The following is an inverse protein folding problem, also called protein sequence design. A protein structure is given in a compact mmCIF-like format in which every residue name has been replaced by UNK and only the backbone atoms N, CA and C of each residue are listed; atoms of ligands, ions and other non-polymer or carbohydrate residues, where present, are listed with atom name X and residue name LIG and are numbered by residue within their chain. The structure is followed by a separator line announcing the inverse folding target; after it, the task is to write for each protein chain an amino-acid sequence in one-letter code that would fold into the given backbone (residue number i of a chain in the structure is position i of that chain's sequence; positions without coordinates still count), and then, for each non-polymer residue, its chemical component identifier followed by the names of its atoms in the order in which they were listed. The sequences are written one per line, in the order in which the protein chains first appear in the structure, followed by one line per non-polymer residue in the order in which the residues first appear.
data_IF_584753152179
#
_entry.id   IF_584753152179
#
_cell.length_a   1.000
_cell.length_b   1.000
_cell.length_c   1.000
_cell.angle_alpha   90.00
_cell.angle_beta   90.00
_cell.angle_gamma   90.00
#
_symmetry.space_group_name_H-M   'P 1'
#
loop_
_entity.id
_entity.type
_entity.pdbx_description
1 polymer ?
#
# COMPACT_ATOMS: atom_id res chain seq x y z
N UNK A 1 -4.85 -31.35 -18.88
CA UNK A 1 -3.67 -31.25 -18.44
C UNK A 1 -3.08 -30.20 -17.73
N UNK A 2 -3.62 -29.99 -16.36
CA UNK A 2 -3.42 -28.82 -15.86
C UNK A 2 -2.36 -28.40 -15.08
N UNK A 3 -2.34 -27.19 -15.74
CA UNK A 3 -0.49 -26.51 -15.45
C UNK A 3 -0.79 -26.06 -13.41
N UNK A 4 0.24 -26.80 -13.07
CA UNK A 4 0.28 -26.49 -11.45
C UNK A 4 0.96 -25.58 -11.49
N UNK A 5 0.33 -24.24 -10.71
CA UNK A 5 1.25 -23.30 -10.48
C UNK A 5 1.36 -22.85 -9.06
N UNK A 6 2.73 -23.36 -8.67
CA UNK A 6 2.87 -22.93 -7.29
C UNK A 6 3.46 -21.70 -7.32
N UNK A 7 2.83 -21.28 -6.66
CA UNK A 7 3.46 -19.24 -6.22
C UNK A 7 3.25 -19.59 -4.69
N UNK A 8 5.16 -19.66 -4.52
CA UNK A 8 5.17 -19.49 -3.26
C UNK A 8 5.80 -17.92 -2.93
N UNK A 9 4.81 -17.39 -2.19
CA UNK A 9 4.95 -16.13 -1.65
C UNK A 9 5.46 -15.70 -0.40
N UNK A 10 6.61 -15.35 -0.29
CA UNK A 10 7.63 -15.22 0.79
C UNK A 10 7.19 -13.49 1.32
N UNK A 11 6.43 -13.11 1.10
CA UNK A 11 6.17 -11.72 1.41
C UNK A 11 4.96 -11.09 2.33
N UNK A 12 5.02 -11.16 3.14
CA UNK A 12 3.42 -10.44 4.24
C UNK A 12 3.08 -9.25 3.84
N UNK A 13 3.67 -8.59 2.82
CA UNK A 13 3.28 -7.23 2.25
C UNK A 13 3.46 -6.95 1.13
N UNK A 14 2.59 -6.39 0.64
CA UNK A 14 2.75 -6.32 -1.54
C UNK A 14 2.72 -4.66 -1.63
N UNK A 15 3.54 -4.00 -2.26
CA UNK A 15 3.63 -2.67 -2.55
C UNK A 15 3.16 -2.61 -3.83
N UNK A 16 2.52 -1.35 -4.17
CA UNK A 16 1.79 -1.86 -5.80
C UNK A 16 1.80 0.15 -5.99
N UNK A 17 2.21 0.51 -7.15
CA UNK A 17 1.94 1.91 -7.64
C UNK A 17 1.07 1.78 -9.23
N UNK A 18 0.06 2.81 -8.89
CA UNK A 18 -1.15 2.58 -10.00
C UNK A 18 -0.61 4.08 -10.89
N UNK A 19 -0.69 3.78 -12.07
CA UNK A 19 -1.32 5.12 -12.47
C UNK A 19 -2.46 5.49 -13.04
N UNK A 20 -2.89 6.26 -13.41
CA UNK A 20 -4.35 6.61 -13.49
C UNK A 20 -5.51 5.57 -13.13
N UNK A 21 -5.35 6.09 -11.53
CA UNK A 21 -6.28 5.48 -10.12
C UNK A 21 -7.88 5.16 -10.64
N UNK A 22 -8.31 6.01 -11.28
CA UNK A 22 -9.89 5.79 -11.81
C UNK A 22 -10.00 4.67 -13.05
N UNK A 23 -8.85 4.39 -13.35
CA UNK A 23 -8.85 2.63 -14.57
C UNK A 23 -8.91 2.12 -13.95
N UNK A 24 -7.06 2.10 -13.31
CA UNK A 24 -6.33 1.04 -12.85
C UNK A 24 -6.80 0.32 -11.36
N UNK A 25 -7.24 1.38 -10.60
CA UNK A 25 -7.71 0.66 -9.16
C UNK A 25 -8.99 -0.21 -8.87
N UNK A 26 -10.00 0.15 -9.86
CA UNK A 26 -11.03 -0.73 -10.27
C UNK A 26 -10.60 -2.22 -10.79
N UNK A 27 -9.19 -2.48 -12.05
CA UNK A 27 -9.00 -3.37 -12.39
C UNK A 27 -8.02 -4.32 -11.29
N UNK A 28 -7.45 -3.49 -10.70
CA UNK A 28 -6.28 -4.30 -9.37
C UNK A 28 -7.72 -4.86 -8.55
N UNK A 29 -8.92 -4.63 -8.13
CA UNK A 29 -9.72 -4.95 -7.59
C UNK A 29 -9.82 -6.51 -8.00
N UNK A 30 -10.16 -6.50 -9.13
CA UNK A 30 -10.83 -7.42 -10.07
C UNK A 30 -10.06 -8.28 -9.70
N UNK A 31 -8.62 -8.40 -9.71
CA UNK A 31 -7.23 -9.30 -9.66
C UNK A 31 -7.15 -9.67 -8.63
N UNK A 32 -7.07 -8.60 -7.62
CA UNK A 32 -7.20 -9.36 -6.81
C UNK A 32 -8.24 -10.26 -5.72
N UNK A 33 -9.20 -9.99 -6.05
CA UNK A 33 -10.28 -10.78 -5.97
C UNK A 33 -10.30 -12.16 -6.83
N UNK A 34 -10.11 -12.10 -8.03
CA UNK A 34 -9.78 -13.57 -8.55
C UNK A 34 -8.32 -14.25 -7.91
N UNK A 35 -7.71 -13.25 -7.91
CA UNK A 35 -6.17 -14.30 -6.90
C UNK A 35 -6.79 -14.90 -5.93
N UNK A 36 -7.53 -13.91 -5.23
CA UNK A 36 -7.76 -14.28 -3.72
C UNK A 36 -9.05 -15.83 -3.74
N UNK A 37 -9.65 -16.01 -4.72
CA UNK A 37 -10.33 -17.13 -4.89
C UNK A 37 -9.64 -18.33 -5.60
N UNK A 38 -8.48 -17.97 -5.69
CA UNK A 38 -7.72 -18.88 -6.59
C UNK A 38 -6.33 -19.51 -5.14
N UNK A 39 -6.29 -18.47 -4.87
CA UNK A 39 -5.22 -19.30 -3.56
C UNK A 39 -5.64 -18.94 -2.20
N UNK A 40 -6.95 -18.85 -1.94
CA UNK A 40 -7.68 -18.93 -0.36
C UNK A 40 -7.17 -17.57 0.30
N UNK A 41 -6.44 -16.28 -0.54
CA UNK A 41 -6.12 -15.17 0.20
C UNK A 41 -7.08 -14.04 -0.29
N UNK A 42 -6.94 -13.29 0.91
CA UNK A 42 -8.55 -12.67 1.50
C UNK A 42 -7.29 -10.73 1.33
N UNK A 43 -7.74 -9.98 0.93
CA UNK A 43 -7.59 -8.76 1.32
C UNK A 43 -7.85 -7.92 2.55
N UNK A 44 -6.96 -7.44 3.36
CA UNK A 44 -7.21 -7.22 4.41
C UNK A 44 -7.43 -5.81 4.96
N UNK A 45 -8.68 -4.82 4.15
CA UNK A 45 -9.06 -3.64 4.69
C UNK A 45 -8.30 -2.67 5.61
N UNK A 46 -8.73 -3.17 6.65
CA UNK A 46 -7.82 -2.62 7.84
C UNK A 46 -6.62 -2.52 8.00
N UNK A 47 -5.63 -3.38 7.13
CA UNK A 47 -4.74 -3.61 7.24
C UNK A 47 -3.79 -2.74 6.19
N UNK A 48 -4.73 -2.28 4.76
CA UNK A 48 -4.51 -1.99 3.64
C UNK A 48 -4.33 -0.28 4.06
N UNK A 49 -3.22 0.64 3.42
CA UNK A 49 -2.76 1.52 3.26
C UNK A 49 -2.64 2.34 1.86
N UNK A 50 -2.85 3.16 2.08
CA UNK A 50 -2.85 4.26 0.41
C UNK A 50 -2.32 5.57 0.81
N UNK A 51 -1.71 5.87 -0.07
CA UNK A 51 -0.60 7.19 -0.10
C UNK A 51 -1.32 7.57 -1.85
N UNK A 52 -1.83 9.20 -1.88
CA UNK A 52 -2.17 9.43 -3.05
C UNK A 52 -1.50 10.92 -3.61
N UNK A 53 -0.97 10.67 -4.37
CA UNK A 53 -0.04 11.84 -5.35
C UNK A 53 -0.93 12.15 -6.29
N UNK A 54 -1.00 14.01 -6.63
CA UNK A 54 -1.80 14.81 -7.10
C UNK A 54 -3.09 14.16 -7.44
N UNK A 55 -3.53 13.62 -6.65
CA UNK A 55 -4.96 12.50 -7.09
C UNK A 55 -5.81 12.44 -6.22
N UNK A 56 -7.39 12.64 -6.61
CA UNK A 56 -8.19 12.68 -5.35
C UNK A 56 -9.49 11.64 -5.96
N UNK A 57 -9.51 10.75 -5.33
CA UNK A 57 -10.65 10.18 -5.96
C UNK A 57 -11.87 10.39 -5.71
N UNK A 58 -12.80 10.08 -6.81
CA UNK A 58 -14.27 10.38 -6.85
C UNK A 58 -14.82 9.45 -6.27
N UNK A 59 -16.40 9.54 -5.71
CA UNK A 59 -17.11 9.21 -5.07
C UNK A 59 -17.33 7.65 -5.28
N UNK A 60 -17.16 7.54 -7.00
CA UNK A 60 -17.42 5.93 -7.35
C UNK A 60 -16.31 4.94 -6.72
N UNK A 61 -14.90 5.73 -6.88
CA UNK A 61 -13.73 5.28 -6.26
C UNK A 61 -13.89 4.77 -5.08
N UNK A 62 -13.94 6.05 -3.96
CA UNK A 62 -14.59 6.10 -2.55
C UNK A 62 -15.62 4.65 -2.44
N UNK A 63 -16.43 4.08 -3.09
CA UNK A 63 -17.68 3.64 -2.66
C UNK A 63 -17.24 1.69 -3.19
N UNK A 64 -16.17 1.78 -3.79
CA UNK A 64 -15.48 0.48 -4.07
C UNK A 64 -14.85 -0.54 -2.46
N UNK A 65 -13.97 0.37 -2.13
CA UNK A 65 -13.61 -0.20 -0.70
C UNK A 65 -13.70 1.07 0.24
N UNK A 66 -13.88 1.33 1.35
CA UNK A 66 -13.55 1.78 2.31
C UNK A 66 -11.71 2.26 2.96
N UNK A 67 -11.70 2.76 1.83
CA UNK A 67 -10.11 3.20 2.03
C UNK A 67 -9.29 4.23 2.78
N UNK A 68 -8.87 4.78 3.89
CA UNK A 68 -8.12 5.82 3.79
C UNK A 68 -7.51 7.03 2.90
N UNK A 69 -8.40 7.07 1.99
CA UNK A 69 -8.09 8.35 0.77
C UNK A 69 -7.33 9.29 0.96
N UNK A 70 -7.38 10.11 2.57
CA UNK A 70 -6.74 11.11 2.47
C UNK A 70 -5.58 11.24 3.71
N UNK A 71 -4.54 9.61 3.81
CA UNK A 71 -3.98 9.67 4.36
C UNK A 71 -2.49 10.28 4.10
N UNK A 72 -1.73 11.19 4.96
CA UNK A 72 -0.30 11.92 4.69
C UNK A 72 0.47 11.27 4.27
N UNK A 73 0.53 9.71 5.08
CA UNK A 73 2.03 9.09 5.10
C UNK A 73 1.50 7.59 5.16
N UNK A 74 2.19 6.67 4.94
CA UNK A 74 2.44 5.28 5.28
C UNK A 74 3.60 4.38 5.59
N UNK A 75 3.35 3.56 6.37
CA UNK A 75 5.26 2.78 6.41
C UNK A 75 4.92 1.67 5.69
N UNK A 76 6.04 1.27 5.27
CA UNK A 76 6.76 0.28 4.57
C UNK A 76 7.82 -0.06 5.02
N UNK A 77 8.37 -1.18 5.55
CA UNK A 77 9.72 -2.00 5.94
C UNK A 77 10.39 -0.68 7.13
N UNK A 78 9.45 0.00 7.77
CA UNK A 78 9.90 0.41 8.57
C UNK A 78 10.52 2.33 8.12
N UNK A 79 9.96 2.22 7.18
CA UNK A 79 10.42 3.72 6.48
C UNK A 79 8.95 4.36 6.31
N UNK A 80 8.49 5.46 6.59
CA UNK A 80 7.94 6.66 6.74
C UNK A 80 7.80 6.97 5.19
N UNK A 81 7.26 6.74 4.12
CA UNK A 81 6.30 7.40 3.02
C UNK A 81 5.60 8.57 3.35
N UNK A 82 5.91 10.08 3.36
CA UNK A 82 5.36 11.36 3.05
C UNK A 82 4.84 11.59 2.09
N UNK A 83 3.55 11.79 1.92
CA UNK A 83 2.97 12.21 0.80
C UNK A 83 3.43 14.04 0.37
N UNK A 84 4.22 14.99 1.00
CA UNK A 84 5.39 15.84 0.81
C UNK A 84 6.43 14.89 0.60
N UNK A 85 7.45 14.85 0.12
CA UNK A 85 8.86 14.45 -0.37
C UNK A 85 9.82 14.76 0.63
N UNK A 86 9.20 16.01 0.36
CA UNK A 86 10.67 17.58 1.66
C UNK A 86 10.95 16.69 3.21
N UNK A 87 9.45 16.25 3.18
CA UNK A 87 9.46 15.93 4.93
C UNK A 87 10.30 14.57 4.82
N UNK A 88 10.29 14.02 4.30
CA UNK A 88 10.97 12.06 3.89
C UNK A 88 12.12 12.39 4.61
N UNK A 89 12.82 12.50 3.94
CA UNK A 89 14.26 13.01 5.21
C UNK A 89 13.95 13.19 6.74
N UNK A 90 13.69 14.20 7.21
CA UNK A 90 13.03 14.84 8.83
C UNK A 90 12.33 13.74 9.49
N UNK A 91 11.38 12.90 8.37
CA UNK A 91 10.45 12.05 9.19
C UNK A 91 11.15 10.43 9.31
N UNK A 92 12.08 10.24 8.81
CA UNK A 92 12.76 8.96 8.61
C UNK A 92 14.28 9.38 9.60
N UNK A 93 14.99 9.91 9.56
CA UNK A 93 16.56 10.61 10.19
C UNK A 93 16.43 10.78 11.52
N UNK A 94 15.67 12.24 11.75
CA UNK A 94 15.45 12.54 12.88
C UNK A 94 15.49 11.50 14.08
N UNK A 95 14.47 10.52 14.06
CA UNK A 95 14.00 9.40 15.07
C UNK A 95 15.50 8.66 15.20
N UNK A 96 15.92 8.33 13.94
CA UNK A 96 17.21 7.56 14.27
C UNK A 96 18.20 7.75 14.75
N UNK A 97 18.32 9.39 14.49
CA UNK A 97 19.57 10.41 15.31
C UNK A 97 19.42 10.11 16.79
N UNK A 98 18.20 10.44 17.40
CA UNK A 98 17.55 10.24 18.54
C UNK A 98 18.03 8.66 19.28
N UNK A 99 17.92 7.88 18.21
CA UNK A 99 18.01 6.53 18.85
C UNK A 99 19.60 6.14 19.06
N UNK A 100 20.12 6.78 18.17
CA UNK A 100 21.92 6.36 18.45
C UNK A 100 22.21 7.40 19.98
N UNK A 101 21.60 8.43 20.24
CA UNK A 101 22.23 8.98 21.10
C UNK A 101 21.62 8.89 22.82
N UNK A 102 20.46 8.06 23.25
CA UNK A 102 20.47 7.31 24.08
C UNK A 102 21.24 6.14 24.07
N UNK A 103 22.07 5.49 22.96
CA UNK A 103 22.76 4.43 23.17
C UNK A 103 23.82 4.76 23.66
N UNK A 104 24.26 5.33 23.38
CA UNK A 104 25.91 5.97 23.94
C UNK A 104 26.06 6.60 25.31
#
# INVERSE_FOLDING_TARGET
MGREHKISLFADDILIYLTNPNITFPKLLSLLETFGSLSGYKLNILKTQILTFNYKPNQEIKSKVNLNWESEWMKYLGVNITKDLSKLYNANFNPLCYKFRLHS
#
